data_IF_388028068990
#
_entry.id   IF_388028068990
#
_cell.length_a   1.000
_cell.length_b   1.000
_cell.length_c   1.000
_cell.angle_alpha   90.00
_cell.angle_beta   90.00
_cell.angle_gamma   90.00
#
_symmetry.space_group_name_H-M   'P 1'
#
loop_
_entity.id
_entity.type
_entity.pdbx_description
1 polymer ?
#
# COMPACT_ATOMS: atom_id res chain seq x y z
N UNK A 1 -54.72 60.70 -2.25
CA UNK A 1 -54.00 60.61 -2.61
C UNK A 1 -52.40 59.59 -1.88
N UNK A 2 -52.45 60.06 -0.91
CA UNK A 2 -51.80 59.33 0.35
C UNK A 2 -51.95 57.65 0.39
N UNK A 3 -53.52 57.95 0.82
CA UNK A 3 -53.97 56.40 0.90
C UNK A 3 -53.69 55.66 0.08
N UNK A 4 -54.02 55.74 -1.48
CA UNK A 4 -54.05 55.20 -2.76
C UNK A 4 -52.26 54.78 -3.12
N UNK A 5 -51.40 55.78 -2.50
CA UNK A 5 -50.05 56.11 -3.27
C UNK A 5 -49.83 54.35 -1.67
N UNK A 6 -49.77 54.70 -0.69
CA UNK A 6 -49.94 53.68 0.28
C UNK A 6 -50.18 52.12 -0.32
N UNK A 7 -51.38 51.81 -0.60
CA UNK A 7 -52.47 50.78 -0.91
C UNK A 7 -51.45 50.12 -2.49
N UNK A 8 -51.07 50.73 -2.74
CA UNK A 8 -50.33 50.87 -4.24
C UNK A 8 -48.83 49.84 -4.20
N UNK A 9 -47.85 50.55 -2.82
CA UNK A 9 -47.24 50.35 -2.19
C UNK A 9 -46.88 48.97 -1.94
N UNK A 10 -48.04 48.76 -0.93
CA UNK A 10 -48.67 47.08 -0.20
C UNK A 10 -48.62 46.13 -1.48
N UNK A 11 -49.36 46.71 -2.57
CA UNK A 11 -50.21 45.44 -3.24
C UNK A 11 -48.08 45.43 -4.15
N UNK A 12 -47.63 46.31 -4.38
CA UNK A 12 -46.53 46.41 -5.02
C UNK A 12 -45.20 45.03 -4.29
N UNK A 13 -45.30 45.83 -3.15
CA UNK A 13 -44.67 44.64 -2.10
C UNK A 13 -45.41 43.08 -1.90
N UNK A 14 -46.28 42.77 -2.27
CA UNK A 14 -46.84 41.67 -2.10
C UNK A 14 -46.61 40.73 -3.44
N UNK A 15 -46.73 41.68 -4.67
CA UNK A 15 -46.13 40.87 -6.02
C UNK A 15 -44.69 40.80 -6.02
N UNK A 16 -43.74 41.51 -5.20
CA UNK A 16 -41.95 41.57 -5.18
C UNK A 16 -41.60 40.12 -4.85
N UNK A 17 -41.96 39.41 -4.14
CA UNK A 17 -41.65 38.61 -3.13
C UNK A 17 -42.24 36.89 -3.75
N UNK A 18 -43.10 36.70 -5.08
CA UNK A 18 -43.10 35.65 -6.22
C UNK A 18 -41.64 34.80 -5.81
N UNK A 19 -41.58 34.26 -5.04
CA UNK A 19 -39.90 33.11 -5.35
C UNK A 19 -40.57 32.76 -6.65
N UNK A 20 -39.44 32.57 -7.63
CA UNK A 20 -39.20 31.96 -8.84
C UNK A 20 -38.54 30.72 -8.76
N UNK A 21 -39.19 30.05 -9.66
CA UNK A 21 -38.86 28.28 -10.28
C UNK A 21 -37.02 28.32 -10.00
N UNK A 22 -36.43 29.29 -10.39
CA UNK A 22 -34.95 28.89 -9.86
C UNK A 22 -34.61 29.38 -8.54
N UNK A 23 -35.59 30.17 -7.79
CA UNK A 23 -35.06 30.46 -6.26
C UNK A 23 -35.52 29.30 -5.68
N UNK A 24 -36.45 28.11 -6.10
CA UNK A 24 -37.22 26.90 -5.78
C UNK A 24 -35.84 26.17 -5.62
N UNK A 25 -35.31 26.22 -7.12
CA UNK A 25 -34.03 25.27 -7.20
C UNK A 25 -33.03 25.68 -6.56
N UNK A 26 -32.74 26.68 -5.95
CA UNK A 26 -31.53 26.83 -5.60
C UNK A 26 -31.71 26.46 -4.04
N UNK A 27 -33.13 26.83 -3.45
CA UNK A 27 -33.28 26.43 -2.65
C UNK A 27 -33.09 24.97 -1.80
N UNK A 28 -33.57 23.98 -2.92
CA UNK A 28 -33.46 22.66 -2.86
C UNK A 28 -31.94 22.04 -3.05
N UNK A 29 -30.90 22.88 -3.02
CA UNK A 29 -29.47 22.50 -3.28
C UNK A 29 -28.99 22.31 -1.48
N UNK A 30 -30.21 23.18 -0.59
CA UNK A 30 -29.01 22.67 0.98
C UNK A 30 -30.13 21.83 1.42
N UNK A 31 -29.53 20.70 2.05
CA UNK A 31 -30.31 19.76 2.63
C UNK A 31 -31.21 20.21 4.05
N UNK A 32 -30.85 21.16 4.73
CA UNK A 32 -31.57 21.82 5.49
C UNK A 32 -32.99 22.41 5.00
N UNK A 33 -33.06 22.70 3.65
CA UNK A 33 -34.13 23.94 3.35
C UNK A 33 -34.71 22.88 2.22
N UNK A 34 -34.43 21.54 1.76
CA UNK A 34 -35.14 20.77 1.37
C UNK A 34 -36.76 20.78 1.48
N UNK A 35 -37.15 20.41 2.49
CA UNK A 35 -38.50 20.74 2.64
C UNK A 35 -39.48 21.82 2.31
N UNK A 36 -38.48 23.00 2.70
CA UNK A 36 -39.83 24.36 2.72
C UNK A 36 -39.32 24.89 0.41
N UNK A 37 -38.40 24.47 -0.35
CA UNK A 37 -38.27 24.44 -1.23
C UNK A 37 -39.72 23.64 -1.71
N UNK A 38 -39.68 22.35 -1.30
CA UNK A 38 -41.08 21.30 -1.58
C UNK A 38 -42.37 22.38 -1.44
N UNK A 39 -42.49 22.74 -0.44
CA UNK A 39 -43.53 23.75 -0.07
C UNK A 39 -43.71 24.71 -1.03
N UNK A 40 -42.75 25.72 -1.34
CA UNK A 40 -42.72 26.57 -2.11
C UNK A 40 -42.87 26.12 -3.45
N UNK A 41 -41.89 25.04 -4.10
CA UNK A 41 -43.38 24.51 -5.20
C UNK A 41 -43.94 23.95 -5.35
N UNK A 42 -44.86 23.39 -4.32
CA UNK A 42 -46.20 22.99 -4.63
C UNK A 42 -47.38 24.30 -4.77
N UNK A 43 -47.03 26.20 -3.52
CA UNK A 43 -47.39 26.98 -4.19
C UNK A 43 -47.06 27.68 -5.49
N UNK A 44 -46.27 27.69 -6.19
CA UNK A 44 -45.78 27.73 -7.53
C UNK A 44 -46.52 27.34 -8.85
N UNK A 45 -46.75 26.09 -8.53
CA UNK A 45 -47.72 25.25 -9.39
C UNK A 45 -49.54 25.53 -9.32
N UNK A 46 -49.41 26.25 -8.13
CA UNK A 46 -51.24 26.57 -8.09
C UNK A 46 -51.24 28.27 -8.44
N UNK A 47 -49.54 29.00 -8.59
CA UNK A 47 -49.63 30.63 -9.15
C UNK A 47 -49.08 30.23 -10.59
N UNK A 48 -48.54 29.05 -10.99
CA UNK A 48 -48.27 29.08 -12.54
C UNK A 48 -48.34 27.85 -13.23
N UNK A 49 -49.34 27.06 -13.26
CA UNK A 49 -50.16 25.77 -14.28
C UNK A 49 -49.24 25.27 -14.81
N UNK A 50 -49.00 26.56 -16.32
CA UNK A 50 -48.82 25.92 -17.40
C UNK A 50 -46.77 26.48 -17.32
N UNK A 51 -46.35 26.53 -16.63
CA UNK A 51 -45.10 26.75 -16.51
C UNK A 51 -44.15 25.43 -17.03
N UNK A 52 -43.71 24.93 -17.94
CA UNK A 52 -43.14 23.81 -18.51
C UNK A 52 -41.81 23.16 -17.64
N UNK A 53 -41.33 23.88 -16.78
CA UNK A 53 -40.45 24.04 -15.74
C UNK A 53 -40.62 23.10 -14.81
N UNK A 54 -41.51 23.35 -14.27
CA UNK A 54 -42.69 22.36 -13.31
C UNK A 54 -42.59 20.98 -13.49
N UNK A 55 -42.81 20.56 -14.74
CA UNK A 55 -42.55 18.96 -14.51
C UNK A 55 -41.15 18.72 -14.56
N UNK A 56 -39.87 19.48 -14.94
CA UNK A 56 -38.71 19.06 -14.73
C UNK A 56 -38.34 19.31 -13.61
N UNK A 57 -38.43 20.31 -12.41
CA UNK A 57 -38.11 20.82 -11.13
C UNK A 57 -38.73 19.57 -10.49
N UNK A 58 -40.10 19.46 -10.55
CA UNK A 58 -40.99 18.71 -9.75
C UNK A 58 -40.30 17.20 -9.76
N UNK A 59 -39.54 16.76 -10.83
CA UNK A 59 -38.80 14.98 -11.16
C UNK A 59 -37.53 15.01 -9.98
N UNK A 60 -36.97 16.42 -10.02
CA UNK A 60 -35.51 17.01 -9.43
C UNK A 60 -36.12 16.32 -7.93
N UNK A 61 -37.15 17.16 -7.69
CA UNK A 61 -37.50 17.36 -5.54
C UNK A 61 -38.00 16.25 -5.35
N UNK A 62 -38.91 15.46 -5.97
CA UNK A 62 -39.36 14.29 -5.88
C UNK A 62 -38.44 13.02 -5.18
N UNK A 63 -37.16 13.36 -6.65
CA UNK A 63 -36.06 12.50 -6.54
C UNK A 63 -35.47 12.83 -5.07
N UNK A 64 -34.69 14.07 -5.07
CA UNK A 64 -33.98 14.64 -3.70
C UNK A 64 -34.89 13.82 -2.41
N UNK A 65 -36.08 14.30 -2.37
CA UNK A 65 -37.38 14.22 -1.61
C UNK A 65 -36.75 12.58 -0.70
N UNK A 66 -36.84 11.37 -1.93
CA UNK A 66 -36.50 10.40 -1.53
C UNK A 66 -35.36 10.01 -0.85
N UNK A 67 -34.41 10.63 -1.73
CA UNK A 67 -33.32 10.27 -1.13
C UNK A 67 -32.72 10.92 0.59
N UNK A 68 -33.47 11.95 0.49
CA UNK A 68 -33.67 12.49 2.18
C UNK A 68 -33.96 11.75 3.29
N UNK A 69 -35.02 10.99 3.08
CA UNK A 69 -35.99 9.78 3.73
C UNK A 69 -35.03 8.84 3.63
N UNK A 70 -35.12 8.31 2.81
CA UNK A 70 -34.09 6.83 2.65
C UNK A 70 -32.60 6.76 2.71
N UNK A 71 -31.75 8.03 2.72
CA UNK A 71 -30.25 7.62 2.39
C UNK A 71 -29.39 8.68 3.48
N UNK A 72 -30.58 9.28 4.18
CA UNK A 72 -29.95 10.58 4.69
C UNK A 72 -28.19 11.23 5.30
N UNK A 73 -28.05 9.78 5.54
CA UNK A 73 -26.60 9.51 5.85
C UNK A 73 -25.73 8.80 5.30
N UNK A 74 -25.86 8.17 3.78
CA UNK A 74 -25.01 7.84 3.03
C UNK A 74 -23.84 9.03 2.60
N UNK A 75 -22.89 8.43 2.89
CA UNK A 75 -21.79 9.36 2.29
C UNK A 75 -21.83 10.66 0.71
N UNK A 76 -22.66 10.17 -0.48
CA UNK A 76 -23.37 10.42 -1.55
C UNK A 76 -24.47 11.70 -1.28
N UNK A 77 -24.87 11.50 0.20
CA UNK A 77 -25.89 12.47 0.14
C UNK A 77 -26.05 13.83 -0.08
N UNK A 78 -25.01 14.70 0.50
CA UNK A 78 -24.92 15.92 0.45
C UNK A 78 -24.45 16.33 -0.97
N UNK A 79 -23.84 15.63 -1.55
CA UNK A 79 -23.11 16.06 -2.82
C UNK A 79 -24.29 15.65 -3.79
N UNK A 80 -25.43 14.60 -3.79
CA UNK A 80 -26.74 14.49 -4.41
C UNK A 80 -27.44 15.62 -4.24
N UNK A 81 -28.13 16.20 -3.19
CA UNK A 81 -28.93 17.42 -2.94
C UNK A 81 -28.00 18.55 -3.27
N UNK A 82 -26.88 18.66 -3.46
CA UNK A 82 -26.18 20.30 -3.98
C UNK A 82 -25.76 19.82 -5.60
N UNK A 83 -26.34 19.21 -5.83
CA UNK A 83 -26.21 18.53 -7.59
C UNK A 83 -24.78 18.85 -7.91
N UNK A 84 -23.92 18.50 -7.41
CA UNK A 84 -22.11 18.51 -7.28
C UNK A 84 -22.02 17.03 -7.90
N UNK A 85 -22.35 16.90 -8.98
CA UNK A 85 -21.81 15.71 -9.98
C UNK A 85 -20.80 15.22 -9.15
N UNK A 86 -19.56 15.82 -9.06
CA UNK A 86 -17.67 15.22 -9.35
C UNK A 86 -17.43 15.04 -7.69
N UNK A 87 -18.31 15.30 -6.60
CA UNK A 87 -17.92 15.08 -5.14
C UNK A 87 -19.04 13.98 -5.48
N UNK A 88 -20.58 13.95 -5.98
CA UNK A 88 -21.21 12.93 -5.77
C UNK A 88 -20.70 11.48 -6.33
N UNK A 89 -19.76 11.18 -7.69
CA UNK A 89 -18.94 10.30 -8.10
C UNK A 89 -18.15 10.04 -6.76
N UNK A 90 -17.31 10.56 -6.55
CA UNK A 90 -16.36 10.40 -5.62
C UNK A 90 -16.80 9.86 -3.76
N UNK A 91 -17.74 10.61 -3.49
CA UNK A 91 -18.50 10.09 -2.44
C UNK A 91 -19.21 8.14 -2.81
N UNK A 92 -19.92 8.66 -4.00
CA UNK A 92 -20.52 7.36 -4.12
C UNK A 92 -19.69 5.85 -3.98
N UNK A 93 -17.89 6.33 -4.17
CA UNK A 93 -16.56 4.93 -4.19
C UNK A 93 -17.11 5.37 -2.53
N UNK A 94 -17.47 5.81 -1.80
CA UNK A 94 -16.97 5.17 -0.09
C UNK A 94 -18.61 4.73 -0.04
N UNK A 95 -19.08 4.45 -0.59
CA UNK A 95 -20.98 3.56 -0.18
C UNK A 95 -20.66 2.25 -0.93
N UNK A 96 -20.81 1.49 0.31
CA UNK A 96 -20.36 0.25 0.23
C UNK A 96 -21.53 -0.40 -0.80
N UNK A 97 -23.05 0.23 -1.05
CA UNK A 97 -24.12 -0.69 -1.49
C UNK A 97 -23.92 -0.46 -2.58
N UNK A 98 -24.93 -1.11 -4.10
CA UNK A 98 -25.51 -1.04 -5.10
C UNK A 98 -26.86 -0.42 -4.56
N UNK A 99 -27.02 0.49 -5.81
CA UNK A 99 -27.98 1.35 -5.72
C UNK A 99 -28.85 0.76 -6.99
N UNK A 100 -30.52 0.34 -6.50
CA UNK A 100 -31.01 -0.60 -7.64
C UNK A 100 -31.71 0.37 -8.75
N UNK A 101 -32.18 -0.60 -9.72
CA UNK A 101 -32.81 -0.04 -11.06
C UNK A 101 -33.58 1.35 -10.37
N UNK A 102 -34.62 1.51 -9.88
CA UNK A 102 -35.49 2.63 -9.28
C UNK A 102 -35.02 3.61 -8.98
N UNK A 103 -33.70 3.92 -7.80
CA UNK A 103 -32.92 4.78 -7.32
C UNK A 103 -31.93 4.94 -8.51
N UNK A 104 -31.46 4.33 -9.51
CA UNK A 104 -30.77 4.84 -10.78
C UNK A 104 -31.92 5.73 -11.57
N UNK A 105 -32.96 5.40 -11.93
CA UNK A 105 -33.52 6.17 -12.33
C UNK A 105 -34.04 7.06 -11.48
N UNK A 106 -33.93 7.77 -10.36
CA UNK A 106 -34.23 9.01 -9.70
C UNK A 106 -32.59 9.40 -9.63
N UNK A 107 -31.46 9.00 -10.02
CA UNK A 107 -30.41 9.55 -9.65
C UNK A 107 -30.26 10.55 -11.29
N UNK A 108 -30.50 10.03 -12.20
CA UNK A 108 -30.70 10.17 -13.32
C UNK A 108 -31.40 11.13 -13.78
N UNK A 109 -32.76 11.50 -12.78
CA UNK A 109 -33.34 12.87 -13.28
C UNK A 109 -32.25 14.01 -12.55
N UNK A 110 -31.41 13.98 -11.46
CA UNK A 110 -30.88 14.89 -10.79
C UNK A 110 -29.11 14.82 -11.52
N UNK A 111 -28.86 14.30 -12.36
CA UNK A 111 -27.67 13.68 -13.48
C UNK A 111 -28.29 13.22 -14.18
N UNK A 112 -28.58 13.86 -14.95
CA UNK A 112 -29.30 13.37 -16.57
C UNK A 112 -27.96 13.61 -17.46
N UNK A 113 -26.74 13.83 -16.81
CA UNK A 113 -25.41 14.17 -17.85
C UNK A 113 -24.67 12.34 -17.80
N UNK A 114 -25.13 11.27 -16.69
CA UNK A 114 -24.11 10.32 -16.47
C UNK A 114 -23.90 9.45 -17.58
N UNK A 115 -25.26 9.11 -18.48
CA UNK A 115 -25.39 8.34 -19.82
C UNK A 115 -24.17 8.48 -20.65
N UNK A 116 -24.07 9.93 -20.84
CA UNK A 116 -23.59 10.51 -21.85
C UNK A 116 -22.29 10.16 -21.53
N UNK A 117 -21.33 10.49 -20.21
CA UNK A 117 -20.07 10.31 -19.39
C UNK A 117 -19.49 9.43 -19.97
N UNK A 118 -20.84 7.88 -19.60
CA UNK A 118 -19.82 6.84 -19.45
C UNK A 118 -19.95 6.15 -20.97
N UNK A 119 -21.08 6.38 -21.81
CA UNK A 119 -20.36 6.70 -23.09
C UNK A 119 -19.29 7.02 -23.46
N UNK A 120 -19.04 8.31 -23.54
CA UNK A 120 -17.91 8.95 -24.08
C UNK A 120 -16.64 8.28 -23.15
N UNK A 121 -16.42 7.65 -22.06
CA UNK A 121 -15.65 7.14 -21.32
C UNK A 121 -15.24 5.66 -22.23
N UNK A 122 -16.38 4.83 -22.38
CA UNK A 122 -16.14 3.72 -22.86
C UNK A 122 -15.86 3.87 -24.81
N UNK A 123 -16.08 5.06 -25.65
CA UNK A 123 -15.92 4.92 -26.69
C UNK A 123 -14.29 5.86 -26.84
N UNK A 124 -14.03 6.19 -26.10
CA UNK A 124 -12.88 7.38 -26.18
C UNK A 124 -11.80 6.60 -24.94
N UNK A 125 -12.13 6.21 -23.90
CA UNK A 125 -11.61 5.71 -23.24
C UNK A 125 -10.70 7.01 -22.29
N UNK A 126 -11.54 8.18 -22.44
CA UNK A 126 -10.77 9.40 -21.54
C UNK A 126 -11.43 9.38 -20.35
N UNK A 127 -10.95 9.28 -18.95
CA UNK A 127 -11.97 9.61 -17.98
C UNK A 127 -11.46 10.98 -17.47
N UNK A 128 -12.42 12.02 -17.61
CA UNK A 128 -12.01 12.81 -16.73
C UNK A 128 -11.84 12.82 -15.26
N UNK A 129 -12.42 12.01 -14.46
CA UNK A 129 -12.12 12.05 -12.97
C UNK A 129 -11.99 10.67 -12.98
N UNK A 130 -10.97 10.16 -12.08
CA UNK A 130 -10.91 8.68 -12.08
C UNK A 130 -12.39 8.50 -11.02
N UNK A 131 -13.34 8.75 -10.30
CA UNK A 131 -14.20 8.78 -9.87
C UNK A 131 -15.61 8.12 -10.40
N UNK A 132 -15.50 8.34 -11.73
CA UNK A 132 -16.45 7.89 -12.73
C UNK A 132 -16.52 6.72 -12.94
N UNK A 133 -15.93 5.99 -12.40
CA UNK A 133 -15.59 4.64 -12.52
C UNK A 133 -16.81 4.06 -11.08
N UNK A 134 -16.88 4.35 -10.37
CA UNK A 134 -17.48 4.67 -9.34
C UNK A 134 -19.38 4.53 -9.65
N UNK A 135 -19.65 4.92 -10.74
CA UNK A 135 -21.04 4.90 -11.73
C UNK A 135 -21.65 3.45 -11.84
N UNK A 136 -20.71 2.57 -11.72
CA UNK A 136 -20.69 0.91 -12.02
C UNK A 136 -21.82 0.44 -10.73
N UNK A 137 -21.92 1.39 -9.66
CA UNK A 137 -22.55 1.53 -8.66
C UNK A 137 -24.36 1.51 -8.45
N UNK A 138 -24.53 2.12 -10.03
CA UNK A 138 -26.33 2.44 -10.76
C UNK A 138 -26.26 1.02 -11.04
N UNK A 139 -27.19 0.33 -10.49
CA UNK A 139 -28.12 -1.05 -10.97
C UNK A 139 -29.18 -0.39 -12.45
N UNK A 140 -28.35 -1.12 -13.80
CA UNK A 140 -30.01 -0.90 -14.58
C UNK A 140 -28.92 0.44 -15.51
N UNK A 141 -27.91 1.02 -15.24
CA UNK A 141 -27.51 1.97 -15.95
C UNK A 141 -27.03 2.11 -17.46
N UNK A 142 -26.28 0.44 -17.53
CA UNK A 142 -25.87 -0.03 -18.85
C UNK A 142 -27.24 0.01 -20.00
N UNK A 143 -28.11 0.19 -19.51
CA UNK A 143 -29.66 0.26 -20.59
C UNK A 143 -29.86 1.89 -20.52
N UNK A 144 -29.11 2.44 -20.27
CA UNK A 144 -28.98 3.85 -21.13
C UNK A 144 -28.24 4.18 -21.87
N UNK A 145 -27.10 3.16 -22.06
CA UNK A 145 -25.86 3.71 -22.03
C UNK A 145 -25.43 2.42 -23.70
N UNK A 146 -25.11 3.37 -25.04
CA UNK A 146 -25.13 2.51 -26.09
C UNK A 146 -24.18 3.27 -26.80
N UNK A 147 -22.87 2.49 -26.08
CA UNK A 147 -21.77 2.86 -27.30
C UNK A 147 -21.54 2.40 -28.39
N UNK A 148 -21.12 2.90 -29.88
CA UNK A 148 -20.44 2.63 -30.74
C UNK A 148 -19.49 2.05 -30.97
N UNK A 149 -18.27 2.04 -30.44
CA UNK A 149 -17.02 1.46 -30.08
C UNK A 149 -16.73 1.11 -28.34
N UNK A 150 -15.58 0.16 -28.44
CA UNK A 150 -15.00 -0.03 -27.29
C UNK A 150 -13.58 0.15 -27.63
N UNK A 151 -12.71 0.02 -28.79
CA UNK A 151 -11.47 -0.14 -28.86
C UNK A 151 -10.73 1.07 -28.44
N UNK A 152 -11.40 2.55 -28.00
CA UNK A 152 -10.39 3.46 -27.24
C UNK A 152 -10.14 2.98 -26.10
N UNK A 153 -11.49 2.58 -25.16
CA UNK A 153 -11.27 2.46 -23.86
C UNK A 153 -11.06 0.83 -24.04
N UNK A 154 -10.55 0.22 -24.52
CA UNK A 154 -9.41 -1.29 -24.64
C UNK A 154 -8.03 -0.95 -24.25
N UNK A 155 -7.75 -0.14 -25.32
CA UNK A 155 -6.37 0.57 -25.57
C UNK A 155 -6.32 1.18 -24.34
N UNK A 156 -6.52 2.31 -23.77
CA UNK A 156 -6.52 2.78 -22.93
C UNK A 156 -6.52 1.96 -21.76
N UNK A 157 -6.85 1.25 -21.22
CA UNK A 157 -7.63 0.21 -19.87
C UNK A 157 -6.09 -0.55 -20.10
N UNK A 158 -5.26 -0.92 -21.42
CA UNK A 158 -4.66 -1.99 -21.52
C UNK A 158 -2.87 -1.02 -20.72
N UNK A 159 -2.94 -0.10 -21.90
CA UNK A 159 -1.33 0.85 -21.85
C UNK A 159 -1.93 1.31 -20.25
N UNK A 160 -2.90 1.87 -19.47
CA UNK A 160 -2.67 2.42 -17.86
C UNK A 160 -2.41 0.82 -17.56
N UNK A 161 -3.36 0.10 -17.80
CA UNK A 161 -2.99 -0.89 -16.57
C UNK A 161 -1.32 -1.18 -15.76
N UNK A 162 -1.09 -1.78 -17.61
CA UNK A 162 0.12 -2.24 -17.56
C UNK A 162 1.20 -1.15 -16.74
N UNK A 163 1.22 0.40 -17.00
CA UNK A 163 2.28 1.39 -17.30
C UNK A 163 2.32 1.61 -15.70
N UNK A 164 0.72 1.70 -14.73
CA UNK A 164 0.21 1.99 -13.50
C UNK A 164 -0.80 1.00 -12.91
N UNK A 165 0.32 0.06 -12.40
CA UNK A 165 -0.98 -1.09 -11.36
C UNK A 165 -1.71 -0.45 -10.66
N UNK A 166 -2.03 0.79 -10.25
CA UNK A 166 -2.80 1.31 -9.19
C UNK A 166 -3.64 1.63 -10.25
N UNK A 167 -4.53 1.97 -11.71
CA UNK A 167 -5.40 2.12 -12.78
C UNK A 167 -6.29 0.96 -12.58
N UNK A 168 -6.08 -0.03 -12.92
CA UNK A 168 -6.89 -1.46 -12.43
C UNK A 168 -7.00 -2.26 -10.86
N UNK A 169 -7.64 -0.80 -10.27
CA UNK A 169 -8.12 -1.29 -9.00
C UNK A 169 -9.72 -1.93 -8.73
N UNK A 170 -10.11 -1.90 -7.66
CA UNK A 170 -11.51 -3.12 -7.64
C UNK A 170 -12.89 -2.63 -8.28
N UNK A 171 -12.73 -1.28 -8.35
CA UNK A 171 -13.35 -0.25 -8.30
C UNK A 171 -13.58 -0.48 -9.68
N UNK A 172 -12.47 0.17 -10.52
CA UNK A 172 -12.07 -0.28 -12.35
C UNK A 172 -12.54 -1.63 -13.08
N UNK A 173 -12.02 -2.36 -12.34
CA UNK A 173 -12.50 -4.25 -12.81
C UNK A 173 -14.32 -4.33 -12.65
N UNK A 174 -14.55 -3.25 -11.78
CA UNK A 174 -16.72 -3.36 -11.43
C UNK A 174 -16.77 -2.76 -12.14
N UNK A 175 -16.41 -1.84 -12.51
CA UNK A 175 -16.87 -0.42 -14.11
C UNK A 175 -16.37 -1.74 -15.39
N UNK A 176 -15.50 -1.97 -15.51
CA UNK A 176 -15.43 -3.10 -16.95
C UNK A 176 -16.43 -3.73 -17.08
N UNK A 177 -16.37 -4.89 -15.87
CA UNK A 177 -17.34 -5.73 -16.07
C UNK A 177 -19.23 -5.92 -15.77
N UNK A 178 -19.03 -4.11 -15.45
CA UNK A 178 -20.55 -3.80 -15.41
C UNK A 178 -20.98 -3.08 -16.96
N UNK A 179 -20.09 -2.60 -17.61
CA UNK A 179 -20.56 -1.51 -18.66
C UNK A 179 -19.61 -2.50 -20.25
N UNK A 180 -18.62 -2.89 -20.12
CA UNK A 180 -18.03 -3.54 -20.79
C UNK A 180 -18.86 -5.11 -21.22
N UNK A 181 -19.23 -5.46 -22.40
CA UNK A 181 -19.64 -6.89 -23.02
C UNK A 181 -18.60 -7.61 -22.92
N UNK A 182 -18.48 -9.09 -22.24
CA UNK A 182 -17.35 -10.28 -22.10
C UNK A 182 -16.91 -10.53 -23.86
N UNK A 183 -17.69 -10.32 -24.69
CA UNK A 183 -17.21 -10.72 -25.66
C UNK A 183 -16.37 -9.04 -26.51
N UNK A 184 -16.45 -8.22 -25.99
CA UNK A 184 -15.67 -6.87 -26.43
C UNK A 184 -13.76 -7.08 -25.56
N UNK A 185 -14.09 -7.45 -23.95
CA UNK A 185 -13.50 -7.93 -23.55
C UNK A 185 -12.38 -8.54 -23.61
N UNK A 186 -12.53 -9.64 -24.82
CA UNK A 186 -11.77 -10.63 -25.19
C UNK A 186 -10.88 -9.87 -26.26
N UNK A 187 -11.30 -8.57 -26.97
CA UNK A 187 -10.77 -8.02 -27.64
C UNK A 187 -9.18 -7.53 -26.92
N UNK A 188 -8.91 -7.73 -26.09
CA UNK A 188 -7.77 -7.01 -25.09
C UNK A 188 -6.74 -8.32 -25.67
N UNK A 189 -6.96 -9.53 -25.86
CA UNK A 189 -5.90 -10.42 -26.59
C UNK A 189 -5.58 -9.73 -27.63
N UNK A 190 -5.82 -8.95 -28.86
CA UNK A 190 -5.09 -8.38 -29.92
C UNK A 190 -4.50 -7.54 -29.36
N UNK A 191 -4.64 -6.39 -28.77
CA UNK A 191 -3.89 -5.35 -28.30
C UNK A 191 -3.03 -6.00 -27.64
N UNK A 192 -2.91 -7.00 -26.93
CA UNK A 192 -1.33 -7.40 -26.27
C UNK A 192 -0.68 -8.04 -27.15
N UNK A 193 -1.19 -8.92 -27.69
CA UNK A 193 -0.19 -9.61 -29.16
C UNK A 193 0.31 -8.63 -30.35
N UNK A 194 0.16 -7.37 -30.06
CA UNK A 194 0.51 -6.41 -31.23
C UNK A 194 1.32 -5.83 -30.22
N UNK A 195 1.67 -6.18 -29.14
CA UNK A 195 2.62 -5.13 -28.02
C UNK A 195 3.72 -5.36 -27.90
N UNK A 196 4.68 -4.67 -26.78
CA UNK A 196 5.86 -5.30 -26.58
C UNK A 196 6.28 -5.19 -25.07
N UNK A 197 4.58 -4.86 -24.15
CA UNK A 197 4.67 -4.46 -23.17
C UNK A 197 5.44 -5.74 -22.22
N UNK A 198 5.21 -6.70 -22.12
CA UNK A 198 6.13 -7.96 -21.59
C UNK A 198 7.37 -8.63 -21.34
N UNK A 199 8.27 -7.51 -22.73
CA UNK A 199 9.80 -7.22 -22.72
C UNK A 199 10.35 -6.32 -21.23
N UNK A 200 9.82 -5.58 -20.65
CA UNK A 200 10.29 -5.23 -19.37
C UNK A 200 10.13 -5.42 -18.33
N UNK A 201 10.94 -5.72 -17.21
CA UNK A 201 10.62 -6.18 -16.04
C UNK A 201 9.24 -5.21 -14.62
N UNK A 202 9.61 -3.88 -15.44
CA UNK A 202 8.92 -2.49 -14.77
C UNK A 202 7.51 -2.86 -15.18
N UNK A 203 7.18 -3.55 -16.25
CA UNK A 203 6.10 -3.60 -16.59
C UNK A 203 4.96 -4.69 -15.93
N UNK A 204 5.73 -5.87 -15.02
CA UNK A 204 5.30 -7.18 -14.72
C UNK A 204 4.07 -6.92 -14.05
N UNK A 205 4.23 -5.68 -13.12
CA UNK A 205 3.26 -5.81 -12.24
C UNK A 205 2.35 -5.14 -12.69
N UNK A 206 2.00 -4.30 -13.57
CA UNK A 206 0.41 -4.15 -14.09
C UNK A 206 0.11 -5.15 -15.26
N UNK A 207 1.08 -5.85 -15.93
CA UNK A 207 0.72 -6.78 -16.76
C UNK A 207 0.56 -8.14 -15.92
N UNK A 208 0.91 -8.54 -15.31
CA UNK A 208 0.11 -9.63 -14.07
C UNK A 208 -1.16 -9.50 -13.20
N UNK A 209 -1.08 -7.81 -12.70
CA UNK A 209 -2.70 -7.90 -12.29
C UNK A 209 -3.75 -7.95 -13.71
N UNK A 210 -3.14 -7.24 -15.03
CA UNK A 210 -4.16 -7.52 -15.87
C UNK A 210 -4.58 -8.85 -16.55
N UNK A 211 -3.63 -9.39 -16.60
CA UNK A 211 -3.72 -11.35 -17.16
C UNK A 211 -4.77 -11.98 -16.03
N UNK A 212 -4.17 -11.61 -14.56
CA UNK A 212 -5.34 -12.03 -13.51
C UNK A 212 -6.85 -11.18 -13.12
N UNK A 213 -6.97 -10.18 -13.76
CA UNK A 213 -8.63 -9.86 -14.22
C UNK A 213 -8.75 -10.65 -15.38
N UNK A 214 -8.04 -10.65 -16.84
CA UNK A 214 -8.86 -11.70 -17.73
C UNK A 214 -9.26 -12.97 -17.56
N UNK A 215 -8.38 -13.40 -16.58
CA UNK A 215 -8.29 -14.72 -16.62
C UNK A 215 -9.59 -15.22 -15.73
N UNK A 216 -9.80 -14.36 -14.71
CA UNK A 216 -11.24 -14.31 -13.62
C UNK A 216 -12.45 -13.95 -14.64
N UNK A 217 -12.34 -13.36 -15.97
CA UNK A 217 -13.10 -12.88 -16.69
C UNK A 217 -13.04 -14.05 -17.59
N UNK A 218 -12.44 -15.27 -17.59
CA UNK A 218 -12.33 -16.39 -18.59
C UNK A 218 -12.29 -15.78 -20.13
N UNK A 219 -11.29 -14.58 -20.18
CA UNK A 219 -10.98 -14.12 -21.87
C UNK A 219 -9.42 -14.82 -21.89
N UNK A 220 -8.50 -15.31 -21.12
CA UNK A 220 -7.29 -15.44 -21.32
C UNK A 220 -7.08 -16.96 -22.62
N UNK A 221 -5.95 -15.91 -23.73
CA UNK A 221 -6.00 -17.53 -24.55
C UNK A 221 -4.62 -18.21 -23.98
N UNK A 222 -4.18 -18.82 -24.83
CA UNK A 222 -3.63 -20.10 -23.95
C UNK A 222 -2.09 -19.60 -24.04
N UNK A 223 -1.27 -18.70 -25.40
CA UNK A 223 -0.40 -17.65 -24.82
C UNK A 223 0.03 -17.11 -23.97
N UNK A 224 -1.45 -15.78 -23.79
CA UNK A 224 -1.29 -15.30 -22.30
C UNK A 224 -1.36 -16.01 -20.94
N UNK A 225 -1.96 -17.26 -21.15
CA UNK A 225 -1.55 -18.32 -20.19
C UNK A 225 -0.03 -18.73 -19.36
N UNK A 226 0.39 -18.70 -20.52
CA UNK A 226 1.99 -19.42 -20.59
C UNK A 226 2.79 -17.85 -19.72
N UNK A 227 2.27 -16.59 -20.01
CA UNK A 227 3.06 -15.11 -19.73
C UNK A 227 2.53 -15.15 -18.30
N UNK A 228 1.27 -15.17 -18.26
CA UNK A 228 0.74 -15.19 -16.54
C UNK A 228 1.60 -16.25 -15.87
N UNK A 229 1.49 -17.49 -16.33
CA UNK A 229 2.36 -18.52 -15.33
C UNK A 229 3.51 -18.21 -15.10
N UNK A 230 4.15 -17.24 -16.05
CA UNK A 230 5.50 -17.42 -16.10
C UNK A 230 5.90 -15.98 -15.30
N UNK A 231 4.73 -14.71 -15.20
CA UNK A 231 4.88 -13.56 -14.22
C UNK A 231 4.19 -14.01 -12.85
N UNK A 232 3.16 -15.54 -12.81
CA UNK A 232 3.28 -16.02 -11.20
C UNK A 232 4.56 -16.55 -10.68
N UNK A 233 4.86 -17.70 -11.22
CA UNK A 233 6.32 -18.24 -11.23
C UNK A 233 7.05 -16.98 -10.46
N UNK A 234 7.59 -15.59 -11.06
CA UNK A 234 8.36 -14.78 -10.80
C UNK A 234 7.79 -13.78 -9.50
N UNK A 235 6.36 -13.37 -9.28
CA UNK A 235 6.12 -13.01 -8.16
C UNK A 235 6.24 -14.31 -6.87
N UNK A 236 5.81 -15.17 -7.29
CA UNK A 236 6.07 -16.21 -6.10
C UNK A 236 7.43 -16.38 -5.88
N UNK A 237 8.62 -16.70 -6.61
CA UNK A 237 9.76 -16.56 -6.18
C UNK A 237 10.13 -15.23 -5.70
N UNK A 238 9.85 -14.48 -5.82
CA UNK A 238 9.87 -12.39 -5.10
C UNK A 238 9.93 -12.31 -3.85
N UNK A 239 8.13 -13.12 -3.69
CA UNK A 239 8.03 -12.93 -2.33
C UNK A 239 8.91 -14.08 -1.28
N UNK A 240 8.62 -15.16 -1.88
CA UNK A 240 10.03 -16.02 -1.09
C UNK A 240 10.94 -15.52 -0.94
N UNK A 241 12.03 -15.04 -2.11
CA UNK A 241 13.32 -13.95 -1.21
C UNK A 241 13.19 -12.90 -0.46
N UNK A 242 12.14 -12.53 -0.35
CA UNK A 242 11.48 -11.37 0.70
C UNK A 242 11.35 -11.81 1.86
N UNK A 243 11.10 -13.20 2.11
CA UNK A 243 11.02 -13.76 3.37
C UNK A 243 12.13 -14.34 3.88
N UNK A 244 13.31 -15.01 2.72
CA UNK A 244 14.52 -15.02 3.11
C UNK A 244 14.90 -14.01 3.57
N UNK A 245 15.66 -13.42 3.02
CA UNK A 245 15.89 -11.79 3.27
C UNK A 245 15.14 -11.36 4.77
N UNK A 246 14.02 -11.52 5.07
CA UNK A 246 13.56 -10.99 6.62
C UNK A 246 14.12 -12.06 7.79
N UNK A 247 14.09 -13.62 7.13
CA UNK A 247 14.37 -14.51 8.03
C UNK A 247 15.77 -15.16 8.63
N UNK A 248 16.64 -14.29 7.45
CA UNK A 248 18.09 -14.80 7.71
C UNK A 248 18.76 -14.29 9.42
N UNK A 249 18.31 -12.88 9.65
CA UNK A 249 18.64 -12.40 10.65
C UNK A 249 18.31 -13.17 11.52
N UNK A 250 17.17 -13.46 12.29
CA UNK A 250 16.97 -14.40 13.05
C UNK A 250 17.62 -15.80 13.13
N UNK A 251 17.60 -17.09 12.13
CA UNK A 251 18.02 -17.81 11.79
C UNK A 251 19.43 -18.52 12.57
N UNK A 252 19.09 -19.35 13.27
CA UNK A 252 20.65 -19.86 14.65
C UNK A 252 21.33 -20.45 13.46
N UNK A 253 22.97 -20.30 13.87
CA UNK A 253 23.96 -20.84 13.48
C UNK A 253 23.83 -22.35 12.94
N UNK A 254 22.70 -23.08 13.79
CA UNK A 254 22.94 -24.93 13.64
C UNK A 254 22.00 -24.94 12.30
N UNK A 255 20.98 -23.96 12.30
CA UNK A 255 20.03 -24.48 11.09
C UNK A 255 20.53 -22.97 9.94
N UNK A 256 21.60 -22.25 9.55
CA UNK A 256 22.37 -21.76 8.75
C UNK A 256 22.59 -22.89 7.34
N UNK A 257 22.58 -23.62 7.69
CA UNK A 257 23.11 -25.11 6.56
C UNK A 257 22.06 -25.26 5.66
N UNK A 258 20.86 -25.40 6.32
CA UNK A 258 19.55 -25.79 5.91
C UNK A 258 18.68 -24.50 4.42
N UNK A 259 19.08 -23.45 5.54
CA UNK A 259 18.76 -22.18 5.25
C UNK A 259 19.35 -22.02 3.88
N UNK A 260 20.99 -22.29 3.99
CA UNK A 260 21.46 -22.01 2.84
C UNK A 260 21.56 -22.50 1.09
N UNK A 261 21.02 -24.06 1.75
CA UNK A 261 20.51 -24.85 0.37
C UNK A 261 19.26 -24.66 0.43
N UNK A 262 18.41 -24.05 1.37
CA UNK A 262 17.01 -23.46 0.59
C UNK A 262 16.88 -22.65 -0.34
N UNK A 263 17.89 -21.55 0.16
CA UNK A 263 18.60 -20.33 -0.68
C UNK A 263 19.24 -20.49 -2.33
N UNK A 264 20.12 -21.91 -2.14
CA UNK A 264 20.90 -22.29 -2.91
C UNK A 264 19.39 -22.62 -4.48
N UNK A 265 18.40 -23.51 -3.93
CA UNK A 265 17.35 -24.11 -4.49
C UNK A 265 16.18 -22.82 -4.96
N UNK A 266 16.60 -21.84 -4.32
CA UNK A 266 15.79 -20.56 -4.93
C UNK A 266 16.69 -19.99 -6.08
N UNK A 267 17.99 -19.40 -5.90
CA UNK A 267 18.66 -19.38 -6.75
C UNK A 267 18.52 -20.27 -8.17
N UNK A 268 18.69 -21.17 -8.03
CA UNK A 268 18.52 -22.80 -9.04
C UNK A 268 16.95 -22.37 -9.88
N UNK A 269 16.30 -22.43 -9.03
CA UNK A 269 14.73 -21.96 -9.69
C UNK A 269 14.05 -20.50 -10.69
N UNK A 270 15.17 -19.56 -9.96
CA UNK A 270 15.16 -18.00 -10.34
C UNK A 270 16.26 -18.36 -11.77
N UNK A 271 17.45 -18.78 -12.05
CA UNK A 271 17.86 -19.23 -13.04
C UNK A 271 17.61 -19.53 -14.35
N UNK A 272 16.15 -20.81 -13.75
CA UNK A 272 15.91 -21.24 -14.84
C UNK A 272 14.58 -20.57 -15.72
N UNK A 273 14.03 -19.73 -14.63
CA UNK A 273 13.28 -18.95 -15.11
C UNK A 273 13.49 -18.15 -16.23
N UNK A 274 12.42 -18.36 -17.86
CA UNK A 274 12.57 -17.87 -18.93
C UNK A 274 11.59 -16.55 -19.36
N UNK A 275 12.20 -15.37 -18.75
CA UNK A 275 11.66 -13.92 -18.25
C UNK A 275 12.80 -13.15 -18.23
N UNK A 276 13.01 -12.36 -18.00
CA UNK A 276 13.73 -11.04 -17.54
C UNK A 276 13.18 -10.59 -15.78
N UNK A 277 14.82 -10.54 -15.53
CA UNK A 277 14.55 -10.93 -13.44
C UNK A 277 15.69 -10.32 -13.03
N UNK A 278 16.36 -9.25 -13.76
CA UNK A 278 17.15 -8.69 -12.92
C UNK A 278 16.43 -7.88 -11.44
N UNK A 279 15.84 -7.38 -10.94
CA UNK A 279 15.28 -7.45 -9.66
C UNK A 279 15.25 -8.32 -8.77
N UNK A 280 14.74 -10.01 -9.39
CA UNK A 280 14.78 -11.21 -8.31
C UNK A 280 16.39 -11.40 -8.28
N UNK A 281 17.39 -11.04 -9.40
CA UNK A 281 19.09 -11.06 -9.15
C UNK A 281 19.08 -10.61 -7.82
N UNK A 282 19.05 -8.90 -7.88
CA UNK A 282 19.75 -8.19 -6.84
C UNK A 282 18.95 -8.26 -5.66
N UNK A 283 18.05 -8.68 -5.29
CA UNK A 283 17.06 -9.13 -4.10
C UNK A 283 18.23 -10.23 -3.83
N UNK A 284 18.51 -11.51 -4.49
CA UNK A 284 19.18 -13.09 -4.16
C UNK A 284 20.57 -12.40 -4.12
N UNK A 285 20.87 -11.45 -4.50
CA UNK A 285 22.74 -10.87 -4.47
C UNK A 285 22.66 -10.67 -3.17
N UNK A 286 21.94 -9.52 -2.19
CA UNK A 286 21.42 -9.26 -1.22
C UNK A 286 21.63 -10.06 0.10
N UNK A 287 20.62 -11.49 -0.30
CA UNK A 287 20.58 -12.29 0.77
C UNK A 287 21.49 -13.64 0.41
N UNK A 288 22.39 -13.71 -0.43
CA UNK A 288 23.51 -14.38 -0.44
C UNK A 288 24.62 -13.68 0.25
N UNK A 289 24.99 -12.42 0.14
CA UNK A 289 25.85 -11.40 0.88
C UNK A 289 25.88 -11.89 1.95
N UNK A 290 24.48 -11.60 2.69
CA UNK A 290 24.24 -11.47 4.12
C UNK A 290 24.36 -12.67 4.25
N UNK A 291 24.17 -14.21 3.73
CA UNK A 291 24.38 -15.46 4.30
C UNK A 291 26.30 -15.98 4.63
N UNK A 292 26.79 -15.14 3.78
CA UNK A 292 28.27 -14.98 3.62
C UNK A 292 29.10 -14.63 4.77
N UNK A 293 28.27 -13.32 5.06
CA UNK A 293 28.98 -12.63 6.14
C UNK A 293 28.38 -13.17 7.57
N UNK A 294 26.96 -14.32 7.85
CA UNK A 294 26.74 -14.99 8.54
C UNK A 294 27.29 -16.21 8.83
N UNK A 295 27.79 -16.89 7.78
CA UNK A 295 28.69 -17.96 7.49
C UNK A 295 29.99 -17.19 8.28
N UNK A 296 30.80 -16.49 8.03
CA UNK A 296 31.75 -15.57 8.43
C UNK A 296 32.20 -15.79 10.04
N UNK A 297 31.10 -14.83 10.21
CA UNK A 297 30.94 -14.31 11.33
C UNK A 297 30.05 -15.42 12.69
N UNK A 298 29.70 -16.36 12.56
CA UNK A 298 29.38 -17.95 13.21
C UNK A 298 30.63 -18.35 13.91
N UNK A 299 31.57 -18.21 13.73
CA UNK A 299 33.44 -18.98 14.19
C UNK A 299 32.58 -20.80 14.67
N UNK A 300 31.47 -21.23 13.69
CA UNK A 300 31.10 -22.68 13.62
C UNK A 300 31.60 -23.28 12.55
N UNK A 301 31.36 -24.57 12.32
CA UNK A 301 32.01 -25.32 11.43
C UNK A 301 30.10 -25.29 11.05
N UNK A 302 29.65 -25.04 10.00
CA UNK A 302 28.62 -25.25 9.81
C UNK A 302 28.02 -26.13 8.69
N UNK A 303 29.02 -25.83 7.38
CA UNK A 303 29.46 -26.59 6.29
C UNK A 303 30.10 -27.95 6.17
N UNK A 304 29.77 -29.45 6.10
CA UNK A 304 30.88 -30.63 6.26
C UNK A 304 31.31 -30.41 4.26
N UNK A 305 30.53 -30.34 3.39
CA UNK A 305 31.26 -30.77 1.84
C UNK A 305 30.46 -29.04 1.52
N UNK A 306 31.01 -29.11 0.09
CA UNK A 306 30.73 -27.84 -0.70
C UNK A 306 29.19 -28.78 -1.20
N UNK A 307 27.92 -27.70 -1.45
CA UNK A 307 26.68 -28.10 -1.83
C UNK A 307 27.14 -28.48 -3.50
N UNK A 308 26.79 -29.58 -3.89
CA UNK A 308 27.10 -30.60 -5.21
C UNK A 308 26.06 -29.14 -6.19
N UNK A 309 25.34 -28.39 -5.83
CA UNK A 309 24.70 -27.35 -6.92
C UNK A 309 25.20 -26.32 -7.31
N UNK A 310 26.08 -25.91 -6.69
CA UNK A 310 27.00 -24.94 -6.11
C UNK A 310 27.70 -23.97 -7.62
N UNK A 311 28.69 -24.85 -7.70
CA UNK A 311 29.78 -24.94 -8.99
C UNK A 311 28.96 -24.89 -10.22
N UNK A 312 27.44 -25.31 -10.50
CA UNK A 312 26.45 -25.53 -12.01
C UNK A 312 26.05 -23.84 -11.37
N UNK A 313 25.39 -23.35 -10.32
CA UNK A 313 24.96 -22.28 -10.24
C UNK A 313 25.91 -21.30 -10.32
N UNK A 314 27.57 -21.44 -10.13
CA UNK A 314 28.02 -19.69 -10.16
C UNK A 314 28.32 -20.21 -11.85
N UNK A 315 28.29 -20.76 -12.60
CA UNK A 315 28.35 -21.40 -14.14
C UNK A 315 26.93 -20.18 -14.83
N UNK A 316 25.98 -20.73 -14.55
CA UNK A 316 24.43 -20.19 -15.00
C UNK A 316 24.31 -19.54 -14.87
N UNK A 317 24.60 -18.47 -13.55
CA UNK A 317 23.98 -17.38 -12.77
C UNK A 317 24.75 -16.26 -13.83
N UNK A 318 23.97 -14.87 -13.43
CA UNK A 318 24.77 -13.55 -13.79
C UNK A 318 25.77 -13.33 -12.95
N UNK A 319 26.83 -12.22 -13.64
CA UNK A 319 28.30 -12.07 -13.10
C UNK A 319 28.30 -11.43 -11.63
N UNK A 320 27.24 -11.17 -11.24
CA UNK A 320 27.14 -10.13 -9.77
C UNK A 320 26.49 -11.56 -8.81
N UNK A 321 25.54 -12.21 -9.19
CA UNK A 321 25.28 -13.25 -8.59
C UNK A 321 26.34 -14.43 -8.69
N UNK A 322 26.74 -15.01 -9.97
CA UNK A 322 27.96 -15.54 -9.73
C UNK A 322 29.48 -15.47 -8.47
N UNK A 323 29.82 -13.64 -8.65
CA UNK A 323 30.85 -13.60 -7.82
C UNK A 323 30.38 -13.99 -6.42
N UNK A 324 29.15 -13.92 -5.82
CA UNK A 324 29.02 -13.52 -4.32
C UNK A 324 28.53 -15.11 -3.93
N UNK A 325 28.00 -16.22 -5.68
CA UNK A 325 27.82 -17.73 -5.04
C UNK A 325 29.80 -17.78 -4.66
N UNK A 326 30.75 -17.54 -5.62
CA UNK A 326 32.15 -17.93 -5.75
C UNK A 326 32.66 -17.69 -4.40
N UNK A 327 32.32 -16.05 -4.08
CA UNK A 327 32.69 -15.81 -2.25
C UNK A 327 32.32 -17.02 -1.34
N UNK A 328 31.18 -17.05 -1.77
CA UNK A 328 30.03 -18.51 -0.70
C UNK A 328 30.88 -19.41 -0.51
N UNK A 329 31.38 -20.20 -1.86
CA UNK A 329 31.93 -21.14 -2.19
C UNK A 329 33.47 -21.26 -1.29
N UNK A 330 34.00 -19.92 -1.71
CA UNK A 330 35.59 -19.67 -0.90
C UNK A 330 35.26 -19.89 0.39
N UNK A 331 34.36 -19.17 1.70
CA UNK A 331 34.24 -19.30 2.54
C UNK A 331 33.81 -20.90 2.96
N UNK A 332 33.29 -21.42 2.29
CA UNK A 332 32.75 -22.41 2.67
C UNK A 332 33.58 -23.61 2.60
N UNK A 333 34.78 -23.60 1.78
CA UNK A 333 35.64 -24.40 1.64
C UNK A 333 37.09 -24.14 2.89
N UNK A 334 37.19 -23.04 3.32
CA UNK A 334 37.77 -22.16 3.97
C UNK A 334 37.37 -23.10 5.66
N UNK A 335 36.34 -22.93 6.05
CA UNK A 335 35.26 -23.61 6.81
C UNK A 335 35.74 -25.24 7.11
N UNK A 336 35.66 -25.75 6.09
CA UNK A 336 35.81 -27.27 6.21
C UNK A 336 38.09 -27.63 5.92
N UNK A 337 38.22 -26.29 5.74
CA UNK A 337 39.80 -26.97 5.64
C UNK A 337 40.64 -26.53 7.17
N UNK A 338 39.51 -25.91 8.05
CA UNK A 338 40.21 -25.85 9.30
C UNK A 338 39.76 -27.03 9.83
N UNK A 339 39.40 -27.25 9.90
CA UNK A 339 38.50 -28.91 10.38
C UNK A 339 39.89 -30.10 9.97
N UNK A 340 40.76 -29.60 9.58
CA UNK A 340 41.42 -30.91 8.83
C UNK A 340 43.04 -30.38 9.47
N UNK A 341 43.16 -29.35 10.35
CA UNK A 341 44.35 -29.21 11.01
C UNK A 341 43.87 -29.46 12.51
N UNK A 342 43.45 -29.21 13.09
CA UNK A 342 42.95 -29.21 14.38
C UNK A 342 42.73 -31.00 14.74
N UNK A 343 42.40 -31.71 14.22
CA UNK A 343 42.73 -33.28 14.45
C UNK A 343 44.12 -33.24 14.28
N UNK A 344 44.74 -33.30 13.52
CA UNK A 344 46.14 -33.32 13.51
C UNK A 344 47.22 -32.77 14.59
N UNK A 345 46.79 -32.63 15.69
CA UNK A 345 47.29 -31.95 17.06
C UNK A 345 46.88 -32.47 18.39
N UNK A 346 46.17 -33.71 18.31
CA UNK A 346 45.89 -34.52 19.20
C UNK A 346 46.42 -35.68 19.70
N UNK A 347 47.70 -35.91 19.21
CA UNK A 347 48.25 -37.42 19.53
C UNK A 347 49.81 -36.97 19.72
N UNK A 348 50.45 -36.59 21.06
CA UNK A 348 51.59 -36.60 21.36
C UNK A 348 52.13 -36.15 22.35
N UNK A 349 52.22 -37.50 23.46
CA UNK A 349 52.87 -37.99 24.88
C UNK A 349 53.18 -36.86 25.78
N UNK A 350 51.64 -37.02 26.83
CA UNK A 350 52.92 -36.79 28.28
C UNK A 350 54.07 -36.93 28.84
N UNK A 351 53.99 -36.12 29.84
CA UNK A 351 55.04 -36.29 30.83
C UNK A 351 55.31 -35.56 31.76
N UNK A 352 55.11 -35.82 33.28
CA UNK A 352 55.49 -35.20 34.54
C UNK A 352 55.88 -33.92 35.00
N UNK A 353 55.61 -32.97 35.94
CA UNK A 353 55.99 -33.65 37.46
C UNK A 353 54.60 -32.52 38.51
N UNK A 354 54.41 -33.19 39.41
CA UNK A 354 53.83 -32.52 40.96
C UNK A 354 54.71 -31.62 41.39
N UNK A 355 54.96 -30.68 41.65
CA UNK A 355 54.63 -30.69 43.19
C UNK A 355 54.01 -29.28 43.83
N UNK A 356 52.78 -29.19 44.57
CA UNK A 356 52.66 -28.22 45.80
C UNK A 356 53.10 -26.74 46.25
N UNK A 357 51.93 -25.98 46.46
CA UNK A 357 51.58 -24.80 46.74
C UNK A 357 52.50 -24.89 47.78
N UNK A 358 52.73 -23.07 48.27
CA UNK A 358 52.95 -22.27 49.33
C UNK A 358 52.33 -21.09 49.34
N UNK A 359 51.36 -20.56 50.08
CA UNK A 359 50.72 -19.41 50.10
C UNK A 359 51.69 -18.21 50.60
N UNK A 360 51.32 -17.08 50.04
CA UNK A 360 51.47 -15.51 50.82
C UNK A 360 50.34 -14.80 50.55
N UNK A 361 50.07 -14.39 52.22
CA UNK A 361 48.60 -13.47 51.60
C UNK A 361 49.98 -12.09 51.59
N UNK A 362 49.70 -11.04 51.03
CA UNK A 362 49.34 -9.60 51.43
C UNK A 362 48.16 -8.74 51.31
N UNK A 363 47.98 -7.67 51.58
CA UNK A 363 46.47 -6.67 51.71
C UNK A 363 46.71 -5.35 50.78
N UNK A 364 45.89 -5.16 50.41
CA UNK A 364 45.35 -4.09 50.51
C UNK A 364 45.81 -2.91 49.12
N UNK A 365 45.17 -3.25 47.92
CA UNK A 365 44.96 -1.59 47.22
C UNK A 365 44.61 -2.08 46.35
N UNK A 366 43.39 -2.70 45.67
CA UNK A 366 43.20 -3.14 44.37
C UNK A 366 40.96 -2.63 44.89
N UNK A 367 41.30 -2.70 45.89
CA UNK A 367 39.41 -2.67 46.10
C UNK A 367 39.02 -0.48 46.02
N UNK A 368 40.45 -0.33 45.54
CA UNK A 368 40.07 1.69 45.35
C UNK A 368 40.21 1.75 43.54
N UNK A 369 40.87 1.74 43.00
CA UNK A 369 40.85 1.43 41.48
C UNK A 369 39.35 0.78 41.10
N UNK A 370 39.06 -0.65 41.91
CA UNK A 370 38.34 -1.54 41.24
C UNK A 370 36.67 -0.46 41.52
N UNK A 371 36.71 0.26 42.58
CA UNK A 371 35.48 1.31 43.04
C UNK A 371 35.86 1.85 42.37
N UNK A 372 36.37 2.58 42.07
CA UNK A 372 36.28 4.44 41.21
C UNK A 372 36.03 3.53 39.60
N UNK A 373 36.80 2.70 39.29
CA UNK A 373 36.12 2.22 37.65
C UNK A 373 34.50 2.15 37.67
N UNK A 374 33.94 0.96 38.41
CA UNK A 374 32.80 1.32 38.39
C UNK A 374 31.58 2.36 39.25
N UNK A 375 32.29 3.27 40.06
CA UNK A 375 31.46 4.73 39.81
C UNK A 375 32.12 4.79 38.24
N UNK A 376 33.34 5.10 37.39
CA UNK A 376 33.07 5.83 36.51
C UNK A 376 31.69 4.86 35.53
N UNK A 377 31.87 3.72 35.40
CA UNK A 377 31.02 2.95 34.35
C UNK A 377 29.03 3.23 34.70
N UNK A 378 29.32 3.84 36.38
CA UNK A 378 28.16 4.05 36.77
C UNK A 378 27.43 5.86 36.31
N UNK A 379 28.88 6.51 36.59
CA UNK A 379 28.48 7.27 35.53
C UNK A 379 27.83 7.46 34.40
N UNK A 380 28.95 7.01 33.51
CA UNK A 380 28.50 6.95 32.01
C UNK A 380 27.49 6.39 31.43
N UNK A 381 26.96 5.62 32.25
CA UNK A 381 25.83 5.13 32.41
C UNK A 381 24.47 5.78 32.80
N UNK A 382 24.83 7.01 33.36
CA UNK A 382 23.82 7.35 34.25
C UNK A 382 23.52 9.34 33.59
N UNK A 383 24.54 9.52 33.54
CA UNK A 383 24.42 10.76 32.41
C UNK A 383 23.48 10.59 31.42
N UNK A 384 24.26 9.61 30.91
CA UNK A 384 22.82 9.64 29.04
C UNK A 384 21.60 9.51 29.47
N UNK A 385 21.18 9.15 30.51
CA UNK A 385 20.14 8.79 31.28
C UNK A 385 19.25 9.98 31.87
N UNK A 386 20.17 11.00 32.21
CA UNK A 386 19.23 12.40 32.88
C UNK A 386 19.26 13.35 31.22
N UNK A 387 20.67 13.60 30.54
CA UNK A 387 20.38 14.29 29.35
C UNK A 387 19.81 13.79 28.27
N UNK A 388 18.57 14.38 28.39
CA UNK A 388 17.24 13.28 27.61
C UNK A 388 17.39 14.27 25.99
N UNK A 389 18.23 13.17 24.98
CA UNK A 389 18.35 13.69 23.48
C UNK A 389 18.82 12.68 23.18
N UNK A 390 18.46 12.69 21.64
CA UNK A 390 18.28 11.81 20.66
C UNK A 390 19.99 10.71 20.51
N UNK A 391 21.42 11.54 21.09
CA UNK A 391 22.59 10.78 21.47
C UNK A 391 22.00 10.10 22.65
N UNK A 392 21.57 10.51 23.65
CA UNK A 392 21.48 9.30 24.67
C UNK A 392 20.82 8.29 24.31
N UNK A 393 19.53 8.34 23.29
CA UNK A 393 18.68 6.58 22.74
C UNK A 393 19.69 6.40 21.95
N UNK A 394 20.16 6.67 21.36
CA UNK A 394 21.16 6.01 20.42
C UNK A 394 22.33 5.37 21.14
N UNK A 395 23.44 5.86 22.04
CA UNK A 395 23.93 5.16 23.07
C UNK A 395 22.99 4.15 23.67
N UNK A 396 21.82 4.07 24.35
CA UNK A 396 21.20 3.01 25.06
C UNK A 396 21.23 1.81 23.94
N UNK A 397 20.90 2.13 22.72
CA UNK A 397 20.53 1.61 21.76
C UNK A 397 21.58 0.58 21.50
N UNK A 398 22.97 1.70 21.22
CA UNK A 398 24.17 0.65 20.97
C UNK A 398 24.32 -0.43 21.93
N UNK A 399 24.37 -0.10 23.04
CA UNK A 399 24.58 -1.34 24.54
C UNK A 399 23.38 -1.63 23.94
N UNK A 400 22.10 -2.35 23.62
CA UNK A 400 21.24 -3.47 23.72
C UNK A 400 19.81 -3.11 24.64
N UNK A 401 20.48 -1.85 25.53
CA UNK A 401 19.45 -1.69 26.28
C UNK A 401 18.51 -1.14 26.25
N UNK A 402 17.38 -1.89 25.27
CA UNK A 402 15.81 -1.30 24.63
C UNK A 402 15.28 -1.08 25.75
N UNK A 403 14.93 -1.42 26.95
CA UNK A 403 14.16 -0.91 28.02
C UNK A 403 14.27 0.75 28.13
N UNK A 404 15.32 0.51 27.87
CA UNK A 404 16.05 2.22 28.80
C UNK A 404 16.27 3.36 27.84
N UNK A 405 16.34 2.77 26.61
CA UNK A 405 16.28 3.90 25.36
C UNK A 405 14.80 3.84 25.15
N UNK A 406 13.78 3.07 25.29
CA UNK A 406 12.43 3.00 25.17
C UNK A 406 11.99 4.87 26.41
N UNK A 407 12.17 4.43 27.43
CA UNK A 407 11.95 5.30 28.54
C UNK A 407 12.76 6.26 27.81
N UNK A 408 13.97 6.76 27.86
CA UNK A 408 14.27 7.89 27.57
C UNK A 408 14.21 8.59 26.02
N UNK A 409 13.36 8.06 25.23
CA UNK A 409 12.91 8.36 24.18
C UNK A 409 10.86 8.89 24.26
N UNK A 410 10.41 8.26 25.09
CA UNK A 410 9.05 8.71 25.49
C UNK A 410 8.92 9.75 26.33
N UNK A 411 10.31 10.35 27.03
CA UNK A 411 10.99 11.50 27.68
C UNK A 411 10.74 12.22 27.08
N UNK A 412 11.53 12.08 25.81
CA UNK A 412 11.58 13.45 24.76
C UNK A 412 10.28 13.51 23.90
N UNK A 413 9.25 12.17 23.57
CA UNK A 413 8.08 12.86 23.51
C UNK A 413 7.18 13.15 24.27
N UNK A 414 7.04 12.84 25.37
CA UNK A 414 6.60 13.98 26.60
C UNK A 414 6.84 15.34 26.34
N UNK A 415 8.50 15.80 26.16
CA UNK A 415 8.93 17.52 25.90
C UNK A 415 8.36 17.68 24.48
N UNK A 416 8.37 16.97 23.03
CA UNK A 416 7.70 17.08 22.38
C UNK A 416 7.05 16.26 21.35
N UNK A 417 5.18 16.23 21.38
CA UNK A 417 4.98 15.16 21.07
C UNK A 417 4.59 15.21 19.64
N UNK A 418 5.47 16.20 18.68
CA UNK A 418 5.04 16.27 17.57
C UNK A 418 6.30 15.92 16.86
N UNK A 419 7.76 15.32 17.41
CA UNK A 419 8.79 15.23 16.87
C UNK A 419 9.02 14.04 16.44
N UNK A 420 8.60 13.92 14.69
CA UNK A 420 8.68 12.85 13.79
C UNK A 420 10.19 12.11 13.71
N UNK A 421 11.28 12.63 14.62
CA UNK A 421 12.69 11.80 14.37
C UNK A 421 12.67 10.84 15.82
N UNK A 422 11.46 11.52 17.11
CA UNK A 422 11.73 10.46 17.95
C UNK A 422 10.61 9.25 17.57
N UNK A 423 9.53 9.51 17.17
CA UNK A 423 9.19 8.64 16.88
C UNK A 423 9.33 7.57 15.71
N UNK A 424 10.08 8.03 15.21
CA UNK A 424 11.02 7.04 14.25
C UNK A 424 11.93 6.05 15.54
N UNK A 425 12.52 6.78 15.89
CA UNK A 425 14.03 6.05 16.91
C UNK A 425 12.81 5.40 17.94
N UNK A 426 11.63 5.32 18.45
CA UNK A 426 10.68 4.69 19.15
C UNK A 426 9.85 3.32 18.34
N UNK A 427 9.80 4.02 16.88
CA UNK A 427 9.43 2.53 16.55
C UNK A 427 10.26 1.75 16.40
N UNK A 428 12.08 1.98 15.73
CA UNK A 428 12.95 1.06 16.35
C UNK A 428 12.98 0.49 17.48
N UNK A 429 12.99 1.10 17.87
CA UNK A 429 13.42 0.53 20.09
C UNK A 429 12.11 -0.76 20.22
N UNK A 430 11.16 -0.46 19.21
CA UNK A 430 9.71 -1.19 19.61
C UNK A 430 10.04 -2.93 18.97
N UNK A 431 10.73 -2.39 18.06
CA UNK A 431 11.15 -3.71 16.81
C UNK A 431 11.69 -4.30 17.27
N UNK A 432 12.94 -3.73 18.17
CA UNK A 432 13.90 -4.12 18.81
C UNK A 432 13.70 -5.39 20.10
N UNK A 433 12.55 -4.42 20.57
CA UNK A 433 12.04 -5.19 21.54
C UNK A 433 10.66 -6.00 21.59
N UNK A 434 10.72 -6.69 20.15
CA UNK A 434 9.84 -7.50 19.67
C UNK A 434 8.29 -7.17 19.87
N UNK A 435 7.77 -5.61 19.74
CA UNK A 435 6.69 -5.23 20.04
C UNK A 435 6.18 -4.96 19.18
N UNK A 436 6.19 -5.48 17.71
CA UNK A 436 6.14 -4.74 16.29
C UNK A 436 4.23 -4.09 15.87
N UNK A 437 3.31 -4.76 16.72
CA UNK A 437 1.95 -3.88 16.83
C UNK A 437 2.34 -2.41 17.04
N UNK A 438 3.04 -2.26 17.89
CA UNK A 438 3.53 -0.62 18.94
C UNK A 438 4.56 0.17 17.50
N UNK A 439 5.35 -0.89 16.98
CA UNK A 439 6.14 -0.22 16.12
C UNK A 439 5.60 0.50 14.97
N UNK A 440 4.49 -0.58 14.38
CA UNK A 440 3.84 -0.13 13.43
C UNK A 440 2.95 1.27 13.73
N UNK A 441 2.42 1.35 14.99
CA UNK A 441 1.79 2.41 14.78
C UNK A 441 2.61 3.72 15.31
N UNK A 442 3.81 3.37 15.90
CA UNK A 442 4.88 4.54 15.85
C UNK A 442 5.28 5.31 14.72
N UNK A 443 5.35 3.80 13.34
CA UNK A 443 5.77 4.58 12.17
C UNK A 443 4.81 4.78 11.42
N UNK A 444 3.60 4.63 11.76
CA UNK A 444 2.09 5.70 10.92
C UNK A 444 1.87 6.87 11.58
N UNK A 445 2.17 6.85 13.56
CA UNK A 445 2.35 8.47 13.75
C UNK A 445 3.75 9.04 13.55
N UNK A 446 4.46 8.58 12.83
CA UNK A 446 5.90 9.44 12.44
C UNK A 446 5.58 10.03 11.04
N UNK A 447 5.11 8.80 10.24
CA UNK A 447 4.87 9.69 8.95
C UNK A 447 3.65 10.57 8.69
N UNK A 448 2.78 10.17 9.80
CA UNK A 448 1.36 11.40 9.74
C UNK A 448 1.94 12.73 10.10
N UNK A 449 2.72 12.79 10.91
CA UNK A 449 3.37 14.04 11.79
C UNK A 449 4.89 14.87 10.75
N UNK A 450 5.37 14.13 9.59
CA UNK A 450 5.67 14.87 8.96
C UNK A 450 5.41 15.36 7.97
N UNK A 451 3.90 14.78 7.61
CA UNK A 451 3.32 15.60 6.34
C UNK A 451 2.70 16.84 7.13
N UNK A 452 2.54 17.03 8.35
CA UNK A 452 2.13 18.13 9.12
C UNK A 452 2.83 19.00 9.15
N UNK A 453 4.25 18.56 9.05
CA UNK A 453 5.42 19.55 9.47
C UNK A 453 6.30 19.85 8.03
N UNK A 454 5.59 19.66 6.83
CA UNK A 454 6.22 20.07 5.58
C UNK A 454 4.77 20.87 4.99
N UNK A 455 4.22 21.26 6.29
CA UNK A 455 2.80 22.08 5.32
C UNK A 455 2.87 23.38 6.23
N UNK A 456 3.94 23.48 7.18
CA UNK A 456 4.15 24.83 8.15
C UNK A 456 5.54 25.21 7.45
#
# INVERSE_FOLDING_TARGET
MKKTFVSFFLVLSIILFSISIEDIKNLSKMPDTLNQAWGEFIKYIAENPDDPAIGVLGEVLSAKKYFYKNYKNAPFFEALIQENFNKFCGSLGLYNNILNEDETGLILKIFPQIPLIVKRTLETGIMELNSYKNLYKLEGLEKYITPFSYEGFLQILVDKSIKSPVFLDKDMENFIVKFVPKSKIRDINNILNNSTYFLDENNYMGAFKLLSFLKEQGVISANELQTYSLLKKYFDLKTKIGELSSNIYIISPEELLDFTLNVLDIVDQTVNLNIEKNTLYTLLEGVIKTIRIRIESSNKIIFKNIPDKLDDLIEKSPSDISKELASLKKIILNSTLQNTKDQKTSDISTSSKATSAEKRESKGFIIYPAIVIILIILLVLYIPYNVVSYKSVEFYMNLKMYKVALKVVEKLLIKNPDDYKAYILMARILEELNEIDKAMIAYKTAHNKRKNHDLK
#
